data_IF_238532582684
#
_entry.id   IF_238532582684
#
_cell.length_a   1.000
_cell.length_b   1.000
_cell.length_c   1.000
_cell.angle_alpha   90.00
_cell.angle_beta   90.00
_cell.angle_gamma   90.00
#
_symmetry.space_group_name_H-M   'P 1'
#
loop_
_entity.id
_entity.type
_entity.pdbx_description
1 polymer ?
#
# COMPACT_ATOMS: atom_id res chain seq x y z
N UNK A 1 52.26 36.54 3.53
CA UNK A 1 51.38 36.10 2.86
C UNK A 1 50.57 35.65 3.61
N UNK A 2 49.30 35.44 1.89
CA UNK A 2 47.83 34.88 2.61
C UNK A 2 46.90 35.94 3.49
N UNK A 3 46.97 37.69 2.52
CA UNK A 3 45.98 38.37 2.98
C UNK A 3 44.89 38.68 1.74
N UNK A 4 44.85 37.18 1.02
CA UNK A 4 43.81 37.19 -0.16
C UNK A 4 42.37 36.43 0.26
N UNK A 5 42.52 35.20 1.58
CA UNK A 5 41.11 34.71 1.68
C UNK A 5 39.91 35.20 1.86
N UNK A 6 40.40 36.11 2.70
CA UNK A 6 38.94 36.91 3.17
C UNK A 6 38.49 37.60 1.95
N UNK A 7 38.41 38.43 1.08
CA UNK A 7 38.26 38.69 0.13
C UNK A 7 36.91 38.16 -1.09
N UNK A 8 37.02 36.85 -0.82
CA UNK A 8 36.44 35.64 -2.01
C UNK A 8 34.76 35.73 -1.21
N UNK A 9 34.68 36.03 0.08
CA UNK A 9 33.65 35.44 0.93
C UNK A 9 32.61 36.53 0.99
N UNK A 10 32.30 37.81 0.24
CA UNK A 10 31.78 38.71 0.83
C UNK A 10 30.69 39.48 -1.01
N UNK A 11 31.18 38.27 -1.89
CA UNK A 11 30.29 38.50 -3.10
C UNK A 11 30.06 37.58 -3.78
N UNK A 12 29.12 36.89 -2.72
CA UNK A 12 27.75 36.18 -2.85
C UNK A 12 26.46 36.29 -2.35
N UNK A 13 26.07 37.05 -1.68
CA UNK A 13 24.92 37.58 -1.01
C UNK A 13 24.36 38.19 -1.99
N UNK A 14 23.66 38.95 -3.19
CA UNK A 14 23.66 39.45 -3.88
C UNK A 14 22.51 38.86 -5.18
N UNK A 15 22.59 37.71 -4.85
CA UNK A 15 21.87 36.96 -6.21
C UNK A 15 21.21 35.84 -5.90
N UNK A 16 19.72 35.80 -4.68
CA UNK A 16 19.05 34.26 -4.56
C UNK A 16 17.65 34.88 -4.18
N UNK A 17 17.74 35.95 -3.83
CA UNK A 17 15.76 36.08 -3.43
C UNK A 17 14.48 36.49 -4.37
N UNK A 18 14.68 35.22 -5.04
CA UNK A 18 13.60 35.40 -6.73
C UNK A 18 13.35 34.00 -6.55
N UNK A 19 13.06 32.99 -6.03
CA UNK A 19 12.33 31.78 -6.51
C UNK A 19 11.17 31.38 -5.40
N UNK A 20 10.34 31.66 -5.11
CA UNK A 20 8.79 31.26 -4.30
C UNK A 20 7.70 30.74 -4.75
N UNK A 21 7.99 30.98 -5.77
CA UNK A 21 6.48 30.79 -6.80
C UNK A 21 6.84 29.84 -7.77
N UNK A 22 7.07 28.60 -7.79
CA UNK A 22 7.08 27.42 -8.49
C UNK A 22 7.01 25.66 -7.61
N UNK A 23 6.26 25.89 -6.27
CA UNK A 23 6.11 24.41 -5.73
C UNK A 23 4.53 24.47 -5.64
N UNK A 24 3.62 24.40 -7.03
CA UNK A 24 2.59 23.85 -7.11
C UNK A 24 2.31 22.74 -8.12
N UNK A 25 2.99 22.72 -9.13
CA UNK A 25 2.98 21.69 -10.17
C UNK A 25 4.24 20.77 -9.59
N UNK A 26 4.88 20.69 -8.90
CA UNK A 26 5.95 19.71 -8.14
C UNK A 26 5.61 18.47 -7.30
N UNK A 27 4.53 18.82 -6.63
CA UNK A 27 3.95 17.82 -5.70
C UNK A 27 3.99 16.72 -5.87
N UNK A 28 3.42 16.30 -7.09
CA UNK A 28 3.51 14.82 -7.79
C UNK A 28 4.79 14.32 -7.72
N UNK A 29 5.43 14.76 -8.54
CA UNK A 29 6.60 13.98 -8.90
C UNK A 29 7.78 14.03 -7.26
N UNK A 30 7.48 15.23 -6.82
CA UNK A 30 8.05 14.88 -5.44
C UNK A 30 7.56 13.43 -4.66
N UNK A 31 6.72 13.42 -4.50
CA UNK A 31 5.50 12.27 -3.99
C UNK A 31 6.20 11.02 -4.36
N UNK A 32 6.39 10.71 -5.96
CA UNK A 32 6.62 9.80 -6.06
C UNK A 32 8.07 9.27 -6.25
N UNK A 33 9.17 10.51 -6.17
CA UNK A 33 10.16 10.18 -5.57
C UNK A 33 10.71 9.68 -4.09
N UNK A 34 9.75 10.36 -3.45
CA UNK A 34 10.08 9.58 -2.48
C UNK A 34 9.19 8.28 -1.78
N UNK A 35 8.56 7.91 -2.67
CA UNK A 35 8.38 7.19 -2.77
C UNK A 35 9.10 5.58 -3.20
N UNK A 36 9.71 6.21 -4.55
CA UNK A 36 11.00 5.38 -4.84
C UNK A 36 12.15 5.05 -4.18
N UNK A 37 12.70 6.46 -3.24
CA UNK A 37 13.08 6.53 -1.94
C UNK A 37 13.11 5.37 -1.31
N UNK A 38 12.22 5.86 -0.88
CA UNK A 38 11.69 4.48 0.41
C UNK A 38 11.58 3.21 0.40
N UNK A 39 10.88 2.75 -1.10
CA UNK A 39 11.26 1.49 -1.71
C UNK A 39 12.50 0.93 -1.46
N UNK A 40 13.95 1.79 -2.31
CA UNK A 40 14.86 1.37 -2.33
C UNK A 40 15.79 1.34 -0.77
N UNK A 41 15.25 2.22 0.09
CA UNK A 41 15.59 1.96 1.43
C UNK A 41 15.36 0.78 1.65
N UNK A 42 14.07 0.32 2.09
CA UNK A 42 13.35 -0.59 2.19
C UNK A 42 14.24 -1.70 1.76
N UNK A 43 14.60 -1.72 0.66
CA UNK A 43 15.46 -2.89 -0.09
C UNK A 43 16.31 -3.31 0.12
N UNK A 44 17.14 -2.14 0.78
CA UNK A 44 19.24 -2.63 0.72
C UNK A 44 18.85 -3.00 2.76
N UNK A 45 17.60 -2.38 3.51
CA UNK A 45 17.52 -2.83 4.64
C UNK A 45 16.86 -4.53 4.52
N UNK A 46 16.41 -4.78 3.14
CA UNK A 46 16.05 -6.24 3.56
C UNK A 46 17.04 -6.81 2.89
N UNK A 47 18.22 -6.48 1.93
CA UNK A 47 19.48 -7.24 1.66
C UNK A 47 20.18 -7.43 2.97
N UNK A 48 20.22 -6.16 3.52
CA UNK A 48 21.23 -6.57 5.05
C UNK A 48 21.49 -7.01 6.00
N UNK A 49 19.54 -7.30 5.75
CA UNK A 49 19.11 -8.49 6.85
C UNK A 49 19.25 -9.74 6.60
N UNK A 50 19.31 -10.15 5.10
CA UNK A 50 19.37 -11.62 4.60
C UNK A 50 21.23 -11.82 4.82
N UNK A 51 22.05 -10.76 4.34
CA UNK A 51 23.20 -11.08 4.58
C UNK A 51 23.88 -11.10 5.93
N UNK A 52 23.43 -10.47 7.16
CA UNK A 52 23.52 -10.26 8.53
C UNK A 52 22.79 -12.18 8.97
N UNK A 53 21.81 -12.38 8.68
CA UNK A 53 21.30 -13.50 9.02
C UNK A 53 21.89 -15.26 8.74
N UNK A 54 22.59 -14.69 7.07
CA UNK A 54 23.37 -15.31 6.93
C UNK A 54 24.94 -15.91 7.47
N UNK A 55 24.98 -14.72 7.77
CA UNK A 55 26.58 -14.69 9.20
C UNK A 55 26.07 -14.89 9.91
N UNK A 56 24.67 -15.18 10.51
CA UNK A 56 24.44 -15.74 11.90
C UNK A 56 24.64 -17.26 12.03
N UNK A 57 24.31 -18.07 10.98
CA UNK A 57 24.69 -19.56 10.70
C UNK A 57 26.35 -19.74 11.02
N UNK A 58 27.07 -19.00 11.47
CA UNK A 58 28.75 -19.12 11.55
C UNK A 58 29.05 -18.82 12.89
N UNK A 59 28.11 -18.18 13.55
CA UNK A 59 28.13 -18.02 14.99
C UNK A 59 27.26 -19.51 16.18
N UNK A 60 28.62 -19.38 17.22
CA UNK A 60 27.81 -20.51 18.15
C UNK A 60 26.34 -19.84 18.51
N UNK A 61 25.87 -18.63 19.04
CA UNK A 61 24.78 -17.81 19.27
C UNK A 61 23.64 -17.83 18.27
N UNK A 62 23.84 -19.26 17.46
CA UNK A 62 22.47 -18.34 16.23
C UNK A 62 21.61 -17.80 16.34
N UNK A 63 20.72 -18.07 17.24
CA UNK A 63 19.41 -17.95 18.03
C UNK A 63 19.33 -16.48 18.36
N UNK A 64 20.54 -15.97 19.26
CA UNK A 64 20.39 -14.79 19.75
C UNK A 64 20.69 -14.03 18.46
N UNK A 65 21.89 -14.35 17.77
CA UNK A 65 22.42 -13.17 16.82
C UNK A 65 20.58 -13.13 15.69
N UNK A 66 20.47 -13.83 15.12
CA UNK A 66 18.94 -13.96 14.22
C UNK A 66 18.02 -13.05 15.24
N UNK A 67 17.42 -13.11 16.36
CA UNK A 67 16.70 -11.93 17.16
C UNK A 67 17.40 -11.17 16.95
N UNK A 68 18.71 -11.00 16.96
CA UNK A 68 19.19 -9.04 17.29
C UNK A 68 18.86 -8.74 15.91
N UNK A 69 19.27 -9.67 14.76
CA UNK A 69 19.40 -9.18 13.18
C UNK A 69 17.58 -8.97 12.88
N UNK A 70 16.74 -9.64 13.45
CA UNK A 70 15.08 -9.20 13.42
C UNK A 70 14.66 -8.13 13.83
N UNK A 71 15.41 -7.68 15.34
CA UNK A 71 14.92 -6.59 16.22
C UNK A 71 15.42 -5.30 15.43
N UNK A 72 16.82 -5.21 14.89
CA UNK A 72 17.08 -4.03 14.19
C UNK A 72 16.63 -4.03 13.03
N UNK A 73 16.16 -5.08 11.86
CA UNK A 73 15.22 -5.30 11.07
C UNK A 73 13.98 -4.19 10.89
N UNK A 74 13.39 -4.68 12.04
CA UNK A 74 11.80 -4.55 12.68
C UNK A 74 11.94 -2.48 13.28
N UNK A 75 12.61 -2.38 13.94
CA UNK A 75 12.80 -0.71 14.39
C UNK A 75 13.26 0.10 12.59
N UNK A 76 14.31 -0.57 11.98
CA UNK A 76 14.36 0.21 10.86
C UNK A 76 13.25 0.34 9.66
N UNK A 77 12.75 -0.59 9.37
CA UNK A 77 11.12 -0.86 8.51
C UNK A 77 9.79 0.16 9.46
N UNK A 78 10.11 0.07 10.96
CA UNK A 78 9.08 0.53 11.47
C UNK A 78 9.56 1.85 11.18
N UNK A 79 11.00 2.83 10.61
CA UNK A 79 10.57 4.28 10.71
C UNK A 79 10.30 4.73 9.06
N UNK A 80 10.68 3.96 8.26
CA UNK A 80 10.04 4.07 6.82
C UNK A 80 8.85 3.94 6.84
N UNK A 81 8.10 3.17 7.03
CA UNK A 81 6.76 2.79 7.56
C UNK A 81 6.06 4.02 8.24
N UNK A 82 6.91 4.59 9.39
CA UNK A 82 6.18 6.45 9.85
C UNK A 82 5.90 7.21 9.02
N UNK A 83 7.43 7.22 7.90
CA UNK A 83 7.38 8.10 6.78
C UNK A 83 6.70 8.48 5.74
N UNK A 84 6.52 6.44 5.50
CA UNK A 84 5.57 6.23 4.24
C UNK A 84 3.83 6.86 4.27
N UNK A 85 3.78 6.79 6.03
CA UNK A 85 2.14 6.99 6.49
C UNK A 85 2.01 8.90 6.36
N UNK A 86 2.88 9.41 6.70
CA UNK A 86 2.97 10.53 6.64
C UNK A 86 3.14 11.37 5.61
N UNK A 87 3.64 11.00 4.31
CA UNK A 87 3.82 10.96 2.89
C UNK A 87 2.03 10.87 2.54
N UNK A 88 1.44 9.39 2.88
CA UNK A 88 -0.04 9.15 1.94
C UNK A 88 -0.85 9.82 2.33
N UNK A 89 -0.85 10.51 3.92
CA UNK A 89 -1.46 11.39 4.67
C UNK A 89 -1.36 13.09 3.78
N UNK A 90 -0.59 13.30 3.79
CA UNK A 90 -0.21 14.78 3.10
C UNK A 90 -1.22 14.38 1.37
N UNK A 91 -0.57 13.30 0.94
CA UNK A 91 -1.22 12.86 -0.59
C UNK A 91 -2.94 12.85 -0.34
N UNK A 92 -3.46 12.42 0.29
CA UNK A 92 -4.73 12.22 0.93
C UNK A 92 -5.64 13.78 1.06
N UNK A 93 -4.61 14.17 1.85
CA UNK A 93 -5.02 15.99 1.95
C UNK A 93 -5.26 16.68 0.93
N UNK A 94 -4.05 16.95 0.27
CA UNK A 94 -3.86 17.75 -1.09
C UNK A 94 -4.78 17.02 -1.96
N UNK A 95 -5.00 15.47 -2.45
CA UNK A 95 -6.15 15.03 -3.67
C UNK A 95 -7.70 15.91 -2.83
N UNK A 96 -7.64 15.80 -1.50
CA UNK A 96 -9.17 16.19 -1.18
C UNK A 96 -9.14 17.58 -1.08
N UNK A 97 -8.22 18.34 -1.07
CA UNK A 97 -8.07 20.09 -1.32
C UNK A 97 -8.66 20.29 -2.94
N UNK A 98 -8.19 19.63 -3.68
CA UNK A 98 -7.75 19.90 -4.67
C UNK A 98 -9.54 19.03 -5.74
N UNK A 99 -9.88 18.25 -5.24
CA UNK A 99 -11.33 17.58 -5.12
C UNK A 99 -12.90 18.69 -4.69
N UNK A 100 -11.92 19.42 -3.76
CA UNK A 100 -13.21 20.54 -3.12
C UNK A 100 -13.07 21.61 -4.07
N UNK A 101 -11.68 22.36 -4.50
CA UNK A 101 -11.47 23.02 -5.05
C UNK A 101 -12.30 23.04 -6.68
N UNK A 102 -12.66 21.41 -7.22
CA UNK A 102 -12.99 21.59 -8.61
C UNK A 102 -14.21 21.42 -8.30
N UNK A 103 -14.58 20.78 -7.15
CA UNK A 103 -16.65 21.19 -6.97
C UNK A 103 -16.96 22.84 -6.50
N UNK A 104 -15.88 23.77 -5.90
CA UNK A 104 -16.29 24.93 -5.88
C UNK A 104 -16.23 25.78 -7.52
N UNK A 105 -15.43 25.51 -8.31
CA UNK A 105 -15.13 25.95 -9.53
C UNK A 105 -16.12 25.48 -10.42
N UNK A 106 -16.63 24.24 -10.20
CA UNK A 106 -17.86 23.65 -11.17
C UNK A 106 -19.03 24.45 -10.74
N UNK A 107 -19.78 24.77 -9.28
CA UNK A 107 -20.42 25.38 -8.85
C UNK A 107 -20.56 26.74 -9.00
N UNK A 108 -19.26 27.65 -9.39
CA UNK A 108 -18.85 29.30 -9.51
C UNK A 108 -19.76 28.55 -11.29
N UNK A 109 -19.08 27.98 -11.81
CA UNK A 109 -19.49 28.06 -13.36
C UNK A 109 -20.50 27.92 -13.79
N UNK A 110 -21.11 27.09 -13.02
CA UNK A 110 -23.09 27.57 -12.74
C UNK A 110 -23.83 28.88 -12.62
N UNK A 111 -23.02 29.22 -11.45
CA UNK A 111 -24.18 30.59 -11.09
C UNK A 111 -23.30 31.79 -11.83
N UNK A 112 -22.62 31.90 -13.46
CA UNK A 112 -22.72 32.88 -13.79
C UNK A 112 -24.10 32.90 -14.86
N UNK A 113 -24.62 34.20 -14.89
CA UNK A 113 -25.78 34.57 -15.58
C UNK A 113 -25.65 34.38 -16.67
N UNK A 114 -26.12 33.67 -18.28
CA UNK A 114 -26.00 33.66 -19.50
C UNK A 114 -26.01 35.18 -20.11
N UNK A 115 -24.67 34.94 -20.11
CA UNK A 115 -24.41 36.16 -21.81
C UNK A 115 -24.95 35.57 -22.91
N UNK A 116 -25.33 36.00 -23.60
CA UNK A 116 -26.31 35.66 -24.75
C UNK A 116 -25.15 36.50 -25.79
N UNK A 117 -24.67 35.11 -26.62
CA UNK A 117 -24.18 35.32 -27.66
C UNK A 117 -24.25 33.95 -28.40
N UNK A 118 -25.45 34.57 -29.23
CA UNK A 118 -26.13 33.68 -29.97
C UNK A 118 -24.72 32.99 -31.39
N UNK A 119 -24.97 31.38 -31.41
CA UNK A 119 -26.00 30.83 -32.57
C UNK A 119 -25.30 29.45 -32.79
N UNK A 120 -26.39 28.70 -33.28
CA UNK A 120 -26.84 27.40 -33.86
C UNK A 120 -26.43 25.68 -32.91
N UNK A 121 -27.60 25.49 -32.53
CA UNK A 121 -27.69 23.78 -31.90
C UNK A 121 -27.63 23.15 -33.02
N UNK A 122 -27.67 21.92 -33.14
CA UNK A 122 -28.06 20.93 -32.03
C UNK A 122 -27.40 19.33 -31.91
N UNK A 123 -27.02 18.81 -31.09
CA UNK A 123 -27.78 17.38 -30.57
C UNK A 123 -27.06 16.63 -29.53
N UNK A 124 -28.41 16.57 -28.62
CA UNK A 124 -28.25 14.77 -28.30
C UNK A 124 -27.30 14.73 -26.79
N UNK A 125 -27.72 14.98 -25.46
CA UNK A 125 -28.39 13.93 -24.64
C UNK A 125 -29.14 14.37 -23.11
N UNK A 126 -30.42 13.93 -22.92
CA UNK A 126 -31.07 14.62 -21.86
C UNK A 126 -30.38 15.56 -20.62
N UNK A 127 -30.93 16.92 -20.97
CA UNK A 127 -30.88 17.99 -19.94
C UNK A 127 -31.07 17.65 -18.04
N UNK A 128 -30.42 17.34 -17.60
CA UNK A 128 -30.71 17.86 -16.19
C UNK A 128 -31.17 19.52 -16.00
N UNK A 129 -32.08 19.76 -15.36
CA UNK A 129 -32.53 21.67 -15.35
C UNK A 129 -31.74 22.09 -14.08
N UNK A 130 -30.63 23.17 -14.60
CA UNK A 130 -30.17 24.01 -13.88
C UNK A 130 -31.33 24.49 -12.36
N UNK A 131 -30.31 24.22 -11.34
CA UNK A 131 -31.27 24.78 -9.93
C UNK A 131 -31.17 25.89 -9.62
N UNK A 132 -31.71 27.21 -9.98
CA UNK A 132 -31.96 28.25 -9.36
C UNK A 132 -32.26 28.51 -8.17
N UNK A 133 -32.10 29.09 -7.36
CA UNK A 133 -31.81 29.16 -5.95
C UNK A 133 -33.10 30.30 -5.83
N UNK A 134 -34.45 29.61 -5.60
CA UNK A 134 -35.94 30.51 -5.70
C UNK A 134 -35.51 30.75 -4.11
N UNK A 135 -36.43 31.93 -3.72
CA UNK A 135 -36.36 31.82 -2.00
C UNK A 135 -37.14 30.69 -0.99
N UNK A 136 -36.59 30.31 -0.02
CA UNK A 136 -36.97 28.91 0.54
C UNK A 136 -38.92 29.03 0.37
N UNK A 137 -39.55 27.87 -0.56
CA UNK A 137 -41.17 27.58 0.04
C UNK A 137 -41.14 27.42 0.95
N UNK A 138 -42.33 27.97 1.74
CA UNK A 138 -42.99 27.20 2.40
C UNK A 138 -42.48 25.58 3.18
N UNK A 139 -41.95 24.49 3.70
CA UNK A 139 -41.77 23.40 3.80
C UNK A 139 -43.27 22.67 3.62
N UNK A 140 -43.33 21.91 2.71
CA UNK A 140 -44.44 20.96 2.53
C UNK A 140 -44.62 20.45 4.04
N UNK A 141 -46.03 20.35 3.81
CA UNK A 141 -46.02 19.39 5.64
C UNK A 141 -45.70 17.69 4.98
N UNK A 142 -44.83 17.22 6.14
CA UNK A 142 -44.40 16.27 6.39
C UNK A 142 -45.66 15.27 5.06
N UNK A 143 -45.23 14.15 4.69
CA UNK A 143 -45.70 13.36 3.96
C UNK A 143 -45.26 11.95 4.54
N UNK A 144 -46.00 11.03 5.52
CA UNK A 144 -45.58 9.97 6.26
C UNK A 144 -45.66 8.79 5.07
N UNK A 145 -46.57 8.76 4.66
CA UNK A 145 -46.63 7.74 3.32
C UNK A 145 -45.62 7.59 2.18
N UNK A 146 -45.13 8.96 2.06
CA UNK A 146 -43.99 9.17 1.14
C UNK A 146 -42.84 8.82 1.75
N UNK A 147 -42.57 9.31 2.90
CA UNK A 147 -41.59 9.24 3.93
C UNK A 147 -41.73 7.62 4.18
N UNK A 148 -42.09 6.73 4.11
CA UNK A 148 -41.94 5.10 4.65
C UNK A 148 -41.87 4.34 3.30
N UNK A 149 -42.32 5.10 2.30
CA UNK A 149 -41.94 4.22 1.08
C UNK A 149 -40.63 4.50 0.48
N UNK A 150 -40.10 5.72 1.10
CA UNK A 150 -38.85 5.99 0.31
C UNK A 150 -37.87 5.50 1.59
N UNK A 151 -38.29 5.12 3.18
CA UNK A 151 -37.45 4.10 4.12
C UNK A 151 -37.89 2.70 3.39
N UNK A 152 -38.90 2.23 2.82
CA UNK A 152 -39.08 0.81 2.27
C UNK A 152 -37.84 0.67 1.43
N UNK A 153 -38.08 1.74 0.37
CA UNK A 153 -37.14 1.01 -1.18
C UNK A 153 -35.35 1.20 -0.39
N UNK A 154 -34.79 2.34 0.57
CA UNK A 154 -33.90 2.17 1.40
C UNK A 154 -33.54 0.56 2.15
N UNK A 155 -34.50 0.37 2.43
CA UNK A 155 -34.31 -1.31 3.43
C UNK A 155 -34.08 -2.03 2.42
N UNK A 156 -34.87 -2.14 1.29
CA UNK A 156 -34.80 -3.54 0.10
C UNK A 156 -33.55 -2.82 -0.75
N UNK A 157 -32.70 -2.01 -1.23
CA UNK A 157 -31.62 -1.93 -1.66
C UNK A 157 -30.58 -1.94 -0.46
N UNK A 158 -30.34 -1.66 0.88
CA UNK A 158 -29.36 -1.79 1.06
C UNK A 158 -29.75 -3.84 1.56
N UNK A 159 -30.68 -4.37 1.58
CA UNK A 159 -30.61 -6.03 1.77
C UNK A 159 -30.47 -6.68 0.51
N UNK A 160 -30.74 -6.02 -0.36
CA UNK A 160 -30.18 -6.31 -2.06
C UNK A 160 -28.50 -6.55 -1.93
N UNK A 161 -27.96 -5.37 -1.65
CA UNK A 161 -26.54 -4.63 -1.79
C UNK A 161 -25.90 -6.10 -0.45
N UNK A 162 -26.57 -6.11 0.60
CA UNK A 162 -25.95 -7.35 1.26
C UNK A 162 -25.84 -9.05 0.87
N UNK A 163 -27.34 -8.97 0.19
CA UNK A 163 -27.48 -9.85 -0.60
C UNK A 163 -25.95 -10.65 -1.59
N UNK A 164 -25.84 -9.39 -1.99
CA UNK A 164 -24.89 -9.39 -3.36
C UNK A 164 -23.57 -9.54 -2.91
N UNK A 165 -23.22 -9.03 -1.74
CA UNK A 165 -21.88 -9.09 -1.27
C UNK A 165 -21.40 -10.76 -0.62
N UNK A 166 -22.79 -11.18 0.31
CA UNK A 166 -22.97 -12.59 0.89
C UNK A 166 -22.56 -13.50 -0.46
N UNK A 167 -23.26 -13.25 -1.45
CA UNK A 167 -22.82 -13.53 -2.48
C UNK A 167 -21.17 -13.75 -2.98
N UNK A 168 -20.73 -12.83 -3.28
CA UNK A 168 -19.79 -12.73 -3.92
C UNK A 168 -18.85 -13.02 -3.01
N UNK A 169 -18.50 -13.42 -1.93
CA UNK A 169 -18.13 -13.46 -0.84
C UNK A 169 -18.20 -15.20 -0.90
N UNK A 170 -19.10 -15.99 -1.06
CA UNK A 170 -19.47 -16.67 -1.03
C UNK A 170 -18.85 -18.12 -2.41
N UNK A 171 -18.82 -16.44 -3.52
CA UNK A 171 -18.28 -16.81 -4.88
C UNK A 171 -16.86 -17.10 -5.05
N UNK A 172 -16.40 -16.10 -4.30
CA UNK A 172 -14.88 -16.24 -3.91
C UNK A 172 -14.41 -17.50 -2.90
N UNK A 173 -15.14 -17.47 -2.09
CA UNK A 173 -14.79 -19.12 -1.05
C UNK A 173 -14.46 -19.93 -1.99
N UNK A 174 -15.82 -20.44 -2.86
CA UNK A 174 -15.86 -21.61 -3.59
C UNK A 174 -14.16 -21.49 -4.91
N UNK A 175 -13.96 -20.58 -5.13
CA UNK A 175 -12.86 -20.37 -5.52
C UNK A 175 -11.51 -20.62 -5.38
N UNK A 176 -11.21 -19.72 -4.31
CA UNK A 176 -9.89 -20.35 -3.07
C UNK A 176 -10.09 -21.76 -2.87
N UNK A 177 -11.56 -22.37 -2.38
CA UNK A 177 -11.30 -23.35 -2.07
C UNK A 177 -11.09 -24.67 -3.15
N UNK A 178 -11.71 -24.30 -4.20
CA UNK A 178 -11.43 -25.17 -5.83
C UNK A 178 -9.81 -24.94 -5.96
N UNK A 179 -9.39 -23.86 -5.64
CA UNK A 179 -7.42 -23.16 -6.35
C UNK A 179 -6.65 -24.53 -5.21
N UNK A 180 -7.34 -24.83 -4.00
CA UNK A 180 -6.99 -25.04 -2.86
C UNK A 180 -6.78 -26.52 -3.45
N UNK A 181 -8.06 -27.22 -3.26
CA UNK A 181 -7.86 -28.65 -4.02
C UNK A 181 -7.31 -28.90 -5.26
N UNK A 182 -7.66 -28.04 -6.61
CA UNK A 182 -6.75 -28.59 -7.20
C UNK A 182 -4.83 -28.47 -7.28
N UNK A 183 -4.81 -27.80 -6.12
CA UNK A 183 -3.14 -27.94 -5.83
C UNK A 183 -2.47 -28.82 -4.93
N UNK A 184 -3.41 -29.81 -4.20
CA UNK A 184 -3.62 -31.00 -3.55
C UNK A 184 -2.78 -31.83 -4.13
N UNK A 185 -2.77 -32.78 -5.66
CA UNK A 185 -2.38 -33.57 -5.74
C UNK A 185 -0.96 -32.95 -6.28
N UNK A 186 -0.41 -32.01 -6.83
CA UNK A 186 0.48 -31.84 -6.74
C UNK A 186 1.78 -31.64 -5.66
N UNK A 187 0.97 -30.78 -4.49
CA UNK A 187 1.72 -30.46 -3.55
C UNK A 187 2.07 -32.15 -2.66
N UNK A 188 1.16 -32.89 -2.75
CA UNK A 188 1.47 -34.49 -2.16
C UNK A 188 2.41 -35.22 -2.96
N UNK A 189 2.61 -34.93 -4.61
CA UNK A 189 3.20 -35.67 -5.35
C UNK A 189 4.91 -35.03 -5.14
N UNK A 190 4.91 -33.95 -4.77
CA UNK A 190 5.82 -33.08 -4.83
C UNK A 190 6.95 -33.83 -2.87
N UNK A 191 6.10 -34.04 -2.13
CA UNK A 191 6.39 -34.55 -0.99
C UNK A 191 6.54 -35.58 -0.38
N UNK A 192 6.02 -36.60 -1.65
CA UNK A 192 6.59 -37.97 -1.77
C UNK A 192 7.39 -38.34 -2.37
N UNK A 193 8.19 -37.25 -3.49
CA UNK A 193 9.46 -37.28 -4.14
C UNK A 193 10.29 -36.58 -2.96
N UNK A 194 10.14 -35.74 -2.58
CA UNK A 194 11.17 -34.71 -1.74
C UNK A 194 11.56 -36.03 -0.54
N UNK A 195 10.81 -36.79 0.23
CA UNK A 195 10.99 -37.84 0.81
C UNK A 195 11.91 -39.02 0.58
N UNK A 196 11.67 -39.18 -0.60
CA UNK A 196 12.22 -40.12 -1.21
C UNK A 196 13.78 -39.73 -2.00
N UNK A 197 13.91 -38.77 -1.91
CA UNK A 197 15.31 -37.82 -2.53
C UNK A 197 15.75 -37.87 -1.20
N UNK A 198 15.19 -37.28 -0.19
CA UNK A 198 16.03 -37.52 1.33
C UNK A 198 16.42 -38.65 1.86
N UNK A 199 15.79 -39.78 1.77
CA UNK A 199 16.04 -41.07 2.07
C UNK A 199 17.38 -41.29 0.93
N UNK A 200 17.23 -41.07 -0.18
CA UNK A 200 18.51 -41.60 -0.89
C UNK A 200 19.60 -40.81 -0.95
N UNK A 201 19.73 -39.41 -0.36
CA UNK A 201 20.56 -38.96 0.20
C UNK A 201 21.40 -39.36 1.37
N UNK A 202 20.04 -39.75 2.43
CA UNK A 202 21.14 -40.20 3.71
C UNK A 202 21.15 -41.35 3.38
N UNK A 203 20.70 -42.52 2.62
CA UNK A 203 21.78 -43.90 2.46
C UNK A 203 23.12 -43.35 1.66
N UNK A 204 23.21 -42.78 1.10
CA UNK A 204 24.02 -42.23 0.39
C UNK A 204 25.65 -41.38 1.24
N UNK A 205 25.00 -40.50 2.05
CA UNK A 205 25.81 -40.43 3.04
C UNK A 205 26.54 -41.50 3.95
N UNK A 206 25.09 -42.42 4.08
CA UNK A 206 25.51 -43.27 5.17
C UNK A 206 26.71 -44.15 4.40
N UNK A 207 26.68 -44.64 3.25
CA UNK A 207 27.50 -45.13 2.56
C UNK A 207 28.73 -44.90 2.65
N UNK A 208 28.99 -43.19 2.34
CA UNK A 208 30.36 -42.53 2.20
C UNK A 208 31.16 -42.32 3.29
N UNK A 209 30.24 -42.51 4.67
CA UNK A 209 31.06 -42.31 5.78
C UNK A 209 31.58 -43.56 5.62
N UNK A 210 33.29 -42.83 5.73
CA UNK A 210 34.52 -43.69 6.45
C UNK A 210 34.85 -43.98 7.35
N UNK A 211 34.04 -43.25 8.68
CA UNK A 211 34.29 -43.27 9.91
C UNK A 211 33.68 -44.14 10.55
N UNK A 212 34.65 -44.87 11.73
CA UNK A 212 34.45 -46.45 12.33
C UNK A 212 33.27 -45.90 13.40
N UNK A 213 32.08 -46.85 13.57
CA UNK A 213 31.02 -46.46 14.70
C UNK A 213 32.01 -46.43 16.02
N UNK A 214 31.84 -45.63 16.69
CA UNK A 214 32.06 -45.83 18.25
C UNK A 214 31.74 -46.68 18.74
N UNK A 215 33.19 -47.31 19.75
CA UNK A 215 32.89 -48.42 20.46
C UNK A 215 31.46 -48.35 21.77
N UNK A 216 31.15 -49.50 21.74
CA UNK A 216 29.89 -49.50 22.50
C UNK A 216 29.96 -48.89 23.78
N UNK A 217 29.13 -48.54 24.50
CA UNK A 217 29.27 -48.42 26.02
C UNK A 217 29.38 -49.16 26.57
N UNK A 218 30.87 -49.28 28.03
CA UNK A 218 30.76 -50.43 28.66
C UNK A 218 29.41 -51.19 29.77
N UNK A 219 29.40 -52.09 29.62
CA UNK A 219 28.44 -53.06 30.46
C UNK A 219 28.53 -52.34 31.81
N UNK A 220 27.61 -51.92 32.57
CA UNK A 220 27.41 -51.27 33.96
C UNK A 220 28.04 -52.92 34.81
N UNK A 221 28.81 -52.45 35.57
CA UNK A 221 29.39 -53.51 36.59
C UNK A 221 28.40 -54.23 38.00
N UNK A 222 28.42 -55.25 38.11
CA UNK A 222 27.73 -55.78 38.91
C UNK A 222 27.51 -55.39 40.41
#
# INVERSE_FOLDING_TARGET
MNKYWTSLLCLSCLFGSASVLAQIADGGLAVAAEHARITSERQQIEKRFADEEAGCFQKFAVNDCRDASRARRRVEIADLRRQEISLNDAERKRKGAEQLQRMEQSAAAKDEPPVAVGTATPRGTAAAPARTHAPAEPRKPYDADAAAKAQATRKATAENKARNYQEDQAKRARRVAAAAAANEPARYAKKQQEAAAHKAETADRNAARTKAKSAPLPEPAP
#
